data_IF_908639799067
#
_entry.id   IF_908639799067
#
_cell.length_a   1.000
_cell.length_b   1.000
_cell.length_c   1.000
_cell.angle_alpha   90.00
_cell.angle_beta   90.00
_cell.angle_gamma   90.00
#
_symmetry.space_group_name_H-M   'P 1'
#
loop_
_entity.id
_entity.type
_entity.pdbx_description
1 polymer ?
#
# COMPACT_ATOMS: atom_id res chain seq x y z
N UNK A 1 -1.02 49.88 43.13
CA UNK A 1 -2.19 48.86 42.45
C UNK A 1 -2.03 48.34 41.23
N UNK A 2 -1.31 47.16 40.99
CA UNK A 2 -1.94 46.14 39.29
C UNK A 2 -1.63 44.84 39.71
N UNK A 3 -2.97 44.02 39.80
CA UNK A 3 -3.27 43.28 39.48
C UNK A 3 -3.21 42.36 37.89
N UNK A 4 -1.79 42.12 37.83
CA UNK A 4 -1.65 41.27 36.88
C UNK A 4 -2.25 40.46 36.28
N UNK A 5 -3.62 40.32 35.44
CA UNK A 5 -4.58 39.07 35.30
C UNK A 5 -3.91 37.88 34.54
N UNK A 6 -3.47 36.54 35.08
CA UNK A 6 -2.74 35.92 33.93
C UNK A 6 -3.71 35.21 33.62
N UNK A 7 -3.76 35.74 31.95
CA UNK A 7 -4.35 34.94 30.99
C UNK A 7 -3.89 33.56 31.06
N UNK A 8 -4.98 32.66 31.87
CA UNK A 8 -4.55 30.83 31.43
C UNK A 8 -4.80 30.80 30.16
N UNK A 9 -4.17 30.39 29.09
CA UNK A 9 -4.70 29.53 27.71
C UNK A 9 -5.21 28.67 28.08
N UNK A 10 -6.33 28.03 27.92
CA UNK A 10 -7.55 27.53 27.96
C UNK A 10 -6.64 26.22 27.03
N UNK A 11 -6.02 25.37 27.93
CA UNK A 11 -5.76 24.14 26.97
C UNK A 11 -7.55 23.35 26.70
N UNK A 12 -7.10 23.39 25.19
CA UNK A 12 -8.74 22.88 24.49
C UNK A 12 -8.39 20.93 24.72
N UNK A 13 -9.16 20.96 25.58
CA UNK A 13 -9.15 18.77 26.02
C UNK A 13 -10.53 18.70 24.70
N UNK A 14 -9.86 17.41 24.07
CA UNK A 14 -10.53 16.64 23.05
C UNK A 14 -11.72 16.27 24.09
N UNK A 15 -12.77 16.05 22.86
CA UNK A 15 -14.00 15.31 23.55
C UNK A 15 -14.14 13.74 23.17
N UNK A 16 -15.13 13.59 23.63
CA UNK A 16 -15.12 12.11 23.40
C UNK A 16 -15.81 12.00 22.26
N UNK A 17 -16.45 13.06 22.04
CA UNK A 17 -17.62 12.24 20.25
C UNK A 17 -16.21 12.67 19.35
N UNK A 18 -15.49 13.95 19.17
CA UNK A 18 -14.14 14.15 18.25
C UNK A 18 -13.33 12.61 18.49
N UNK A 19 -13.48 12.11 18.98
CA UNK A 19 -12.52 10.87 19.06
C UNK A 19 -13.56 9.90 18.17
N UNK A 20 -14.41 9.74 18.62
CA UNK A 20 -15.49 8.28 18.48
C UNK A 20 -15.82 8.88 16.74
N UNK A 21 -15.91 9.81 16.47
CA UNK A 21 -15.88 10.21 14.88
C UNK A 21 -15.16 10.13 14.10
N UNK A 22 -13.76 10.24 14.91
CA UNK A 22 -12.45 9.97 13.87
C UNK A 22 -12.39 8.31 13.87
N UNK A 23 -12.99 7.86 15.10
CA UNK A 23 -12.74 6.37 14.55
C UNK A 23 -13.49 5.65 13.76
N UNK A 24 -14.67 6.32 13.44
CA UNK A 24 -16.00 5.45 12.95
C UNK A 24 -15.29 5.82 11.52
N UNK A 25 -14.73 6.95 10.65
CA UNK A 25 -14.25 7.41 9.57
C UNK A 25 -13.22 6.30 9.35
N UNK A 26 -12.44 6.50 10.52
CA UNK A 26 -10.95 5.83 10.27
C UNK A 26 -11.49 4.53 9.59
N UNK A 27 -12.52 3.42 10.52
CA UNK A 27 -13.13 2.19 10.17
C UNK A 27 -13.59 1.43 8.89
N UNK A 28 -14.60 3.06 8.52
CA UNK A 28 -15.26 2.96 7.38
C UNK A 28 -14.31 2.54 6.31
N UNK A 29 -13.05 3.71 6.09
CA UNK A 29 -11.78 3.69 5.26
C UNK A 29 -11.01 2.33 4.91
N UNK A 30 -10.94 2.08 6.43
CA UNK A 30 -10.16 0.53 6.49
C UNK A 30 -11.04 -0.29 6.21
N UNK A 31 -12.35 -0.81 6.48
CA UNK A 31 -12.97 -1.42 5.78
C UNK A 31 -13.06 -2.13 4.24
N UNK A 32 -12.63 -0.67 3.08
CA UNK A 32 -12.58 -0.65 2.01
C UNK A 32 -11.30 -0.90 1.76
N UNK A 33 -10.18 -0.30 2.26
CA UNK A 33 -8.83 -0.61 2.20
C UNK A 33 -8.64 -1.88 2.03
N UNK A 34 -8.43 -2.33 3.24
CA UNK A 34 -8.19 -3.95 3.63
C UNK A 34 -8.57 -5.09 2.65
N UNK A 35 -9.87 -4.78 1.92
CA UNK A 35 -9.92 -6.05 0.93
C UNK A 35 -9.16 -5.42 -0.63
N UNK A 36 -8.80 -4.62 -0.78
CA UNK A 36 -8.48 -4.21 -1.75
C UNK A 36 -6.83 -4.50 -2.24
N UNK A 37 -6.31 -4.26 -0.92
CA UNK A 37 -4.57 -4.26 -0.62
C UNK A 37 -4.81 -5.75 -0.50
N UNK A 38 -5.25 -6.38 0.01
CA UNK A 38 -5.00 -8.33 -0.61
C UNK A 38 -5.07 -8.60 -1.91
N UNK A 39 -5.92 -8.14 -2.75
CA UNK A 39 -6.11 -8.08 -4.05
C UNK A 39 -5.24 -7.45 -5.16
N UNK A 40 -4.43 -6.06 -4.57
CA UNK A 40 -3.55 -5.55 -5.29
C UNK A 40 -2.15 -6.32 -5.00
N UNK A 41 -1.88 -6.96 -3.72
CA UNK A 41 -0.74 -7.95 -3.60
C UNK A 41 -0.62 -8.82 -4.31
N UNK A 42 -1.76 -9.35 -4.62
CA UNK A 42 -1.73 -10.74 -5.65
C UNK A 42 -1.64 -10.32 -6.91
N UNK A 43 -2.04 -9.27 -7.44
CA UNK A 43 -1.74 -8.47 -8.63
C UNK A 43 -0.61 -8.72 -9.08
N UNK A 44 0.23 -7.99 -7.72
CA UNK A 44 1.36 -7.60 -7.61
C UNK A 44 2.54 -8.66 -8.49
N UNK A 45 2.06 -9.68 -7.34
CA UNK A 45 2.83 -11.02 -7.25
C UNK A 45 2.55 -11.72 -8.99
N UNK A 46 1.37 -11.80 -9.48
CA UNK A 46 1.00 -12.25 -10.74
C UNK A 46 1.78 -10.90 -11.86
N UNK A 47 1.94 -9.88 -11.74
CA UNK A 47 2.72 -9.24 -12.51
C UNK A 47 4.12 -9.66 -12.52
N UNK A 48 4.88 -9.90 -11.69
CA UNK A 48 6.32 -10.09 -11.30
C UNK A 48 6.50 -11.85 -12.20
N UNK A 49 5.55 -12.58 -11.39
CA UNK A 49 5.78 -14.06 -12.35
C UNK A 49 5.29 -14.11 -14.01
N UNK A 50 4.54 -13.01 -14.37
CA UNK A 50 4.28 -13.21 -15.86
C UNK A 50 5.29 -12.44 -16.51
N UNK A 51 6.17 -11.30 -15.71
CA UNK A 51 7.47 -10.64 -16.15
C UNK A 51 8.59 -11.65 -16.39
N UNK A 52 8.72 -12.49 -15.46
CA UNK A 52 9.74 -13.85 -14.81
C UNK A 52 9.68 -14.60 -16.44
N UNK A 53 8.62 -15.19 -16.58
CA UNK A 53 7.95 -15.98 -17.98
C UNK A 53 8.56 -15.70 -19.12
N UNK A 54 8.07 -14.63 -18.96
CA UNK A 54 8.86 -13.70 -20.64
C UNK A 54 9.47 -13.52 -21.03
N UNK A 55 10.85 -13.02 -19.53
CA UNK A 55 12.44 -13.18 -19.76
C UNK A 55 12.70 -14.69 -19.78
N UNK A 56 12.46 -15.23 -19.13
CA UNK A 56 12.88 -16.63 -19.60
C UNK A 56 12.24 -17.45 -20.80
N UNK A 57 11.28 -17.07 -21.77
CA UNK A 57 10.97 -17.58 -22.63
C UNK A 57 11.57 -16.44 -23.97
N UNK A 58 12.15 -15.62 -23.49
CA UNK A 58 13.23 -14.38 -24.43
C UNK A 58 14.60 -15.01 -24.48
N UNK A 59 15.15 -15.25 -23.20
CA UNK A 59 16.24 -15.79 -22.76
C UNK A 59 16.20 -17.47 -23.55
N UNK A 60 15.33 -18.08 -23.89
CA UNK A 60 15.15 -19.22 -24.52
C UNK A 60 15.23 -19.82 -25.80
N UNK A 61 14.50 -18.35 -26.46
CA UNK A 61 14.26 -17.90 -28.11
C UNK A 61 16.15 -17.59 -28.39
N UNK A 62 16.55 -17.00 -27.65
CA UNK A 62 17.89 -16.22 -27.43
C UNK A 62 18.88 -17.43 -27.78
N UNK A 63 18.51 -18.41 -26.94
CA UNK A 63 19.63 -19.62 -27.06
C UNK A 63 19.22 -20.54 -28.22
N UNK A 64 18.21 -20.40 -28.40
CA UNK A 64 17.43 -21.48 -29.65
C UNK A 64 18.26 -20.76 -30.92
N UNK A 65 18.45 -19.09 -30.87
CA UNK A 65 18.76 -18.83 -32.16
C UNK A 65 19.90 -19.10 -32.33
N UNK A 66 20.92 -19.39 -31.44
CA UNK A 66 22.06 -19.05 -31.41
C UNK A 66 22.88 -20.81 -31.40
N UNK A 67 21.39 -22.12 -30.99
CA UNK A 67 21.68 -23.03 -31.01
C UNK A 67 21.37 -24.17 -31.95
N UNK A 68 21.24 -23.80 -33.40
CA UNK A 68 20.73 -24.27 -34.22
C UNK A 68 18.95 -24.31 -34.16
N UNK A 69 17.94 -23.85 -33.21
CA UNK A 69 17.06 -24.26 -32.99
C UNK A 69 16.67 -25.23 -31.65
N UNK A 70 17.77 -25.76 -31.11
CA UNK A 70 17.59 -26.37 -29.71
C UNK A 70 17.36 -25.55 -28.68
N UNK A 71 16.13 -25.53 -27.82
CA UNK A 71 15.79 -24.89 -26.70
C UNK A 71 16.97 -25.68 -25.66
N UNK A 72 16.95 -24.29 -24.41
CA UNK A 72 17.91 -25.03 -23.35
C UNK A 72 17.15 -26.27 -22.65
N UNK A 73 17.68 -27.04 -22.17
CA UNK A 73 17.85 -28.17 -21.47
C UNK A 73 17.01 -28.06 -20.05
#
# INVERSE_FOLDING_TARGET
MARKVRQEARARAFTLIELLVVIAIIAILAAILFPFFARAQERGHMSTCASNLRQLCTANRMYAADWEGHFVP
#
